data_IF_428815801649
#
_entry.id   IF_428815801649
#
_cell.length_a   1.000
_cell.length_b   1.000
_cell.length_c   1.000
_cell.angle_alpha   90.00
_cell.angle_beta   90.00
_cell.angle_gamma   90.00
#
_symmetry.space_group_name_H-M   'P 1'
#
loop_
_entity.id
_entity.type
_entity.pdbx_description
1 polymer ?
#
# COMPACT_ATOMS: atom_id res chain seq x y z
N UNK A 1 11.84 -28.42 6.14
CA UNK A 1 10.83 -27.98 7.31
C UNK A 1 10.78 -26.23 7.22
N UNK A 2 9.52 -26.31 7.08
CA UNK A 2 8.48 -25.49 6.65
C UNK A 2 8.66 -24.14 7.29
N UNK A 3 9.41 -23.32 6.83
CA UNK A 3 9.72 -21.75 6.73
C UNK A 3 8.40 -20.87 7.60
N UNK A 4 7.40 -21.39 7.53
CA UNK A 4 6.24 -20.68 7.79
C UNK A 4 5.65 -21.40 9.21
N UNK A 5 6.16 -22.41 9.71
CA UNK A 5 5.94 -22.86 11.15
C UNK A 5 6.47 -22.43 12.24
N UNK A 6 7.70 -21.29 11.34
CA UNK A 6 8.52 -21.17 12.49
C UNK A 6 8.53 -19.44 12.86
N UNK A 7 7.42 -19.19 11.77
CA UNK A 7 7.13 -17.59 12.00
C UNK A 7 5.67 -17.20 12.07
N UNK A 8 5.38 -16.89 13.08
CA UNK A 8 4.01 -16.08 13.44
C UNK A 8 3.63 -14.94 12.56
N UNK A 9 2.26 -14.76 12.58
CA UNK A 9 2.22 -13.18 11.58
C UNK A 9 0.85 -13.35 11.31
N UNK A 10 0.46 -12.39 10.13
CA UNK A 10 -1.30 -12.54 9.42
C UNK A 10 -0.93 -12.59 8.12
N UNK A 11 -1.47 -13.56 7.64
CA UNK A 11 -1.94 -13.49 5.97
C UNK A 11 -2.69 -12.32 5.14
N UNK A 12 -2.16 -11.52 4.51
CA UNK A 12 -2.58 -10.31 3.63
C UNK A 12 -2.87 -10.48 2.47
N UNK A 13 -3.93 -10.95 2.37
CA UNK A 13 -4.08 -11.47 0.36
C UNK A 13 -3.84 -9.73 -0.49
N UNK A 14 -3.74 -10.26 -1.52
CA UNK A 14 -3.40 -9.04 -2.49
C UNK A 14 -4.42 -9.60 -3.67
N UNK A 15 -5.40 -8.66 -3.83
CA UNK A 15 -6.60 -8.64 -4.36
C UNK A 15 -6.57 -8.21 -5.44
N UNK A 16 -6.45 -8.19 -7.34
CA UNK A 16 -6.43 -7.93 -8.34
C UNK A 16 -7.54 -7.00 -8.27
N UNK A 17 -7.59 -6.26 -10.21
CA UNK A 17 -8.73 -5.56 -10.58
C UNK A 17 -9.85 -6.18 -10.59
N UNK A 18 -9.45 -7.35 -11.00
CA UNK A 18 -10.65 -8.69 -11.05
C UNK A 18 -11.15 -9.46 -9.67
N UNK A 19 -10.66 -8.75 -8.78
CA UNK A 19 -11.12 -9.34 -7.47
C UNK A 19 -10.92 -10.68 -7.02
N UNK A 20 -9.55 -11.15 -7.79
CA UNK A 20 -8.88 -12.22 -7.19
C UNK A 20 -8.18 -12.12 -6.60
N UNK A 21 -7.88 -12.90 -5.92
CA UNK A 21 -6.48 -13.14 -4.73
C UNK A 21 -5.35 -13.74 -5.86
N UNK A 22 -3.98 -12.58 -6.17
CA UNK A 22 -3.29 -12.80 -6.94
C UNK A 22 -1.80 -13.30 -6.10
N UNK A 23 -1.85 -13.08 -4.79
CA UNK A 23 -0.72 -13.45 -4.33
C UNK A 23 -1.41 -13.33 -2.42
N UNK A 24 -0.73 -13.72 -1.49
CA UNK A 24 -0.53 -13.63 0.09
C UNK A 24 1.09 -13.13 0.48
N UNK A 25 0.61 -11.97 1.41
CA UNK A 25 1.78 -11.10 1.89
C UNK A 25 1.40 -11.68 3.44
N UNK A 26 2.66 -12.18 4.09
CA UNK A 26 2.88 -12.36 5.97
C UNK A 26 3.16 -11.19 6.29
N UNK A 27 2.19 -10.75 7.06
CA UNK A 27 2.93 -9.31 8.56
C UNK A 27 3.14 -10.38 9.04
N UNK A 28 4.72 -10.41 8.98
CA UNK A 28 5.25 -11.21 10.40
C UNK A 28 5.15 -10.53 11.79
N UNK A 29 5.51 -11.28 13.26
CA UNK A 29 5.02 -10.57 14.43
C UNK A 29 6.33 -10.52 14.58
N UNK A 30 7.45 -10.79 14.11
CA UNK A 30 8.67 -10.59 14.60
C UNK A 30 9.53 -10.50 13.38
N UNK A 31 10.52 -9.12 12.60
CA UNK A 31 10.96 -8.84 11.72
C UNK A 31 11.79 -10.23 11.59
N UNK A 32 12.04 -10.97 10.05
CA UNK A 32 13.06 -11.78 9.98
C UNK A 32 14.51 -10.61 9.22
N UNK A 33 15.19 -11.13 9.74
CA UNK A 33 16.39 -10.98 9.63
C UNK A 33 17.27 -12.34 9.04
N UNK A 34 17.84 -12.09 7.74
CA UNK A 34 18.81 -12.82 6.89
C UNK A 34 20.13 -13.21 7.75
N UNK A 35 20.98 -14.29 7.67
CA UNK A 35 22.33 -14.83 8.34
C UNK A 35 23.35 -13.65 7.92
N UNK A 36 23.15 -12.78 6.98
CA UNK A 36 24.08 -12.30 6.95
C UNK A 36 23.72 -10.82 6.45
N UNK A 37 22.84 -10.54 7.17
CA UNK A 37 21.80 -8.97 7.34
C UNK A 37 22.77 -8.24 9.05
N UNK A 38 23.51 -6.83 8.31
CA UNK A 38 24.50 -6.29 9.58
C UNK A 38 23.51 -5.77 10.43
N UNK A 39 24.23 -5.62 11.75
CA UNK A 39 23.47 -5.88 13.39
C UNK A 39 22.80 -4.52 13.55
N UNK A 40 22.85 -3.57 12.45
CA UNK A 40 21.80 -2.16 12.74
C UNK A 40 20.33 -2.67 11.27
N UNK A 41 20.88 -3.09 10.55
CA UNK A 41 19.47 -3.66 9.80
C UNK A 41 18.12 -4.06 10.22
N UNK A 42 17.03 -3.79 10.05
CA UNK A 42 16.33 -4.11 11.01
C UNK A 42 15.02 -5.00 9.74
N UNK A 43 15.39 -6.64 9.79
CA UNK A 43 14.70 -7.19 9.11
C UNK A 43 13.68 -7.14 8.00
N UNK A 44 13.02 -7.84 7.72
CA UNK A 44 12.28 -8.01 6.61
C UNK A 44 10.41 -8.21 7.24
N UNK A 45 9.98 -7.04 7.70
CA UNK A 45 8.49 -7.04 8.00
C UNK A 45 7.19 -7.91 7.86
N UNK A 46 7.47 -7.57 6.48
CA UNK A 46 6.61 -8.70 5.21
C UNK A 46 7.79 -8.93 4.41
N UNK A 47 6.67 -10.22 3.89
CA UNK A 47 7.23 -11.50 3.58
C UNK A 47 6.47 -11.98 2.20
N UNK A 48 6.46 -12.42 0.94
CA UNK A 48 5.23 -13.06 0.18
C UNK A 48 5.63 -14.86 0.40
N UNK A 49 4.62 -15.16 0.51
CA UNK A 49 4.27 -16.86 0.72
C UNK A 49 4.47 -17.15 -1.23
N UNK A 50 6.04 -17.20 -0.92
CA UNK A 50 6.18 -18.34 -2.36
C UNK A 50 6.35 -19.23 -2.21
N UNK A 51 6.67 -20.31 -2.97
CA UNK A 51 7.81 -21.32 -3.11
C UNK A 51 9.06 -21.26 -3.45
N UNK A 52 9.68 -19.93 -4.33
CA UNK A 52 10.73 -19.71 -4.92
C UNK A 52 11.73 -20.30 -5.10
N UNK A 53 12.15 -20.19 -3.61
CA UNK A 53 13.40 -21.47 -3.15
C UNK A 53 13.05 -22.73 -2.77
N UNK A 54 12.48 -22.99 -3.75
CA UNK A 54 12.34 -25.03 -3.80
C UNK A 54 12.58 -25.14 -5.32
N UNK A 55 12.92 -26.48 -5.54
CA UNK A 55 12.48 -26.87 -7.23
C UNK A 55 11.23 -26.89 -7.56
N UNK A 56 11.63 -26.25 -8.79
CA UNK A 56 10.08 -25.78 -9.99
C UNK A 56 9.20 -25.37 -9.10
N UNK A 57 9.89 -24.45 -7.45
CA UNK A 57 9.02 -23.11 -7.13
C UNK A 57 8.72 -21.88 -7.84
N UNK A 58 7.48 -21.45 -7.53
CA UNK A 58 6.66 -20.28 -8.11
C UNK A 58 6.67 -19.00 -7.03
N UNK A 59 7.34 -18.00 -7.60
CA UNK A 59 7.25 -16.42 -7.32
C UNK A 59 5.98 -15.90 -7.23
N UNK A 60 5.79 -14.72 -6.23
CA UNK A 60 4.49 -14.29 -6.56
C UNK A 60 4.04 -13.76 -7.10
N UNK A 61 5.54 -13.00 -7.61
CA UNK A 61 5.18 -11.86 -8.86
C UNK A 61 5.12 -10.59 -7.99
N UNK A 62 4.76 -10.54 -6.88
CA UNK A 62 4.57 -9.26 -6.04
C UNK A 62 3.71 -8.52 -7.19
N UNK A 63 2.33 -8.88 -6.67
CA UNK A 63 1.04 -8.21 -7.77
C UNK A 63 1.12 -7.34 -6.82
N UNK A 64 0.11 -6.23 -7.57
CA UNK A 64 -0.02 -4.86 -6.97
C UNK A 64 -1.74 -5.54 -6.34
N UNK A 65 -2.31 -4.69 -5.54
CA UNK A 65 -3.75 -4.65 -4.65
C UNK A 65 -4.43 -3.63 -4.97
N UNK A 66 -5.62 -4.05 -5.18
CA UNK A 66 -6.83 -3.26 -5.71
C UNK A 66 -7.78 -3.18 -4.63
N UNK A 67 -8.54 -2.07 -4.30
CA UNK A 67 -9.71 -1.96 -3.47
C UNK A 67 -10.34 -1.33 -3.15
N UNK A 68 -11.77 -1.08 -3.51
CA UNK A 68 -12.32 0.34 -3.39
C UNK A 68 -13.27 0.11 -5.04
N UNK A 69 -13.83 1.03 -5.73
CA UNK A 69 -14.90 0.60 -6.79
C UNK A 69 -13.61 0.85 -7.83
N UNK A 70 -13.84 -0.06 -8.85
CA UNK A 70 -13.41 -0.27 -10.51
C UNK A 70 -13.47 1.29 -11.31
N UNK A 71 -14.86 1.63 -10.87
CA UNK A 71 -14.76 2.89 -12.02
C UNK A 71 -14.52 4.30 -11.24
N UNK A 72 -13.62 4.09 -10.37
CA UNK A 72 -13.52 5.31 -9.68
C UNK A 72 -12.88 6.39 -10.60
N UNK A 73 -13.45 7.76 -10.58
CA UNK A 73 -13.07 8.87 -11.19
C UNK A 73 -11.09 8.96 -10.50
N UNK A 74 -11.16 8.82 -9.46
CA UNK A 74 -9.97 9.23 -8.40
C UNK A 74 -9.49 7.66 -8.02
N UNK A 75 -8.14 7.94 -8.00
CA UNK A 75 -7.83 5.87 -7.25
C UNK A 75 -6.22 6.53 -6.48
N UNK A 76 -6.02 6.30 -5.32
CA UNK A 76 -4.71 6.36 -4.66
C UNK A 76 -4.09 5.33 -4.81
N UNK A 77 -2.77 5.95 -4.97
CA UNK A 77 -1.66 4.84 -5.33
C UNK A 77 -0.68 4.95 -3.69
N UNK A 78 -1.02 4.18 -3.10
CA UNK A 78 0.23 3.73 -1.99
C UNK A 78 0.98 2.90 -1.79
N UNK A 79 2.22 3.00 -0.81
CA UNK A 79 2.67 1.57 -0.69
C UNK A 79 2.18 0.50 0.72
N UNK A 80 2.53 -0.80 0.82
CA UNK A 80 1.73 -1.49 2.01
C UNK A 80 0.42 -1.65 1.30
N UNK A 81 -0.04 -3.35 1.05
CA UNK A 81 -1.46 -3.67 1.07
C UNK A 81 -2.60 -3.67 2.21
N UNK A 82 -2.14 -3.65 3.32
CA UNK A 82 -2.76 -3.39 4.69
C UNK A 82 -3.12 -2.14 4.87
N UNK A 83 -2.32 -1.51 4.33
CA UNK A 83 -2.24 0.12 4.71
C UNK A 83 -3.54 0.69 3.63
N UNK A 84 -3.83 -0.09 2.42
CA UNK A 84 -4.61 0.50 1.53
C UNK A 84 -6.10 -0.44 1.91
N UNK A 85 -5.96 -1.19 2.75
CA UNK A 85 -7.21 -1.84 3.45
C UNK A 85 -7.72 -0.66 4.49
N UNK A 86 -6.93 -0.41 5.57
CA UNK A 86 -7.25 0.19 6.20
C UNK A 86 -7.95 1.83 5.65
N UNK A 87 -6.56 2.28 4.45
CA UNK A 87 -6.88 3.49 4.23
C UNK A 87 -8.41 3.95 3.21
N UNK A 88 -8.70 2.46 2.95
CA UNK A 88 -10.07 2.12 2.93
C UNK A 88 -11.33 2.28 3.60
N UNK A 89 -11.11 1.91 4.24
CA UNK A 89 -11.91 1.56 5.47
C UNK A 89 -12.17 3.01 6.02
N UNK A 90 -11.21 3.90 6.63
CA UNK A 90 -11.37 4.81 7.24
C UNK A 90 -11.70 6.13 6.17
N UNK A 91 -11.89 5.88 4.40
CA UNK A 91 -11.93 7.12 4.24
C UNK A 91 -12.89 6.40 3.09
N UNK A 92 -13.47 5.13 2.78
CA UNK A 92 -14.30 5.06 1.33
C UNK A 92 -13.73 5.55 0.43
N UNK A 93 -12.36 5.51 -0.08
CA UNK A 93 -11.60 5.84 -1.43
C UNK A 93 -11.49 4.49 -2.06
N UNK A 94 -10.92 4.79 -3.07
CA UNK A 94 -10.47 3.32 -3.88
C UNK A 94 -8.92 3.92 -4.22
N UNK A 95 -8.11 2.68 -3.42
CA UNK A 95 -6.71 2.67 -3.61
C UNK A 95 -6.08 1.36 -4.79
N UNK A 96 -4.83 1.79 -4.31
CA UNK A 96 -4.27 0.57 -5.20
C UNK A 96 -2.75 0.43 -4.62
N UNK A 97 -2.58 -0.42 -4.19
CA UNK A 97 -1.01 -0.20 -3.45
C UNK A 97 -0.24 -1.83 -4.20
N UNK A 98 1.46 -1.28 -3.72
CA UNK A 98 2.21 -1.59 -4.20
C UNK A 98 2.79 -2.47 -2.86
N UNK A 99 3.86 -3.72 -2.95
CA UNK A 99 4.30 -3.91 -1.99
C UNK A 99 6.21 -3.12 -1.57
N UNK A 100 6.17 -2.07 -1.61
CA UNK A 100 6.92 -1.68 -1.47
C UNK A 100 7.24 -0.40 -2.89
N UNK A 101 7.98 0.34 -2.39
CA UNK A 101 7.74 1.86 -3.21
C UNK A 101 8.50 1.77 -4.95
N UNK A 102 9.15 0.98 -5.01
CA UNK A 102 9.56 0.85 -6.08
C UNK A 102 9.08 -0.50 -7.25
N UNK A 103 8.24 -1.48 -6.60
CA UNK A 103 7.42 -2.41 -6.85
C UNK A 103 6.53 -1.78 -7.76
N UNK A 104 6.77 -1.07 -8.92
CA UNK A 104 6.02 -0.50 -10.36
C UNK A 104 5.45 -1.57 -11.83
N UNK A 105 6.38 -2.48 -11.30
CA UNK A 105 6.00 -3.27 -13.06
C UNK A 105 4.48 -3.65 -13.37
N UNK A 106 3.88 -3.94 -12.20
CA UNK A 106 2.71 -3.98 -12.88
C UNK A 106 1.62 -2.89 -13.01
N UNK A 107 1.79 -1.76 -12.25
CA UNK A 107 1.02 -0.41 -12.67
C UNK A 107 0.47 -0.05 -13.87
N UNK A 108 1.47 -0.14 -14.53
CA UNK A 108 1.24 0.70 -16.34
C UNK A 108 -0.08 -0.05 -16.83
N UNK A 109 0.03 -1.84 -16.41
CA UNK A 109 -1.20 -2.38 -17.39
C UNK A 109 -2.67 -2.41 -16.10
N UNK A 110 -2.30 -1.86 -15.37
CA UNK A 110 -3.11 -1.30 -14.59
C UNK A 110 -4.07 -0.40 -14.65
N UNK A 111 -2.86 0.80 -14.89
CA UNK A 111 -3.34 2.17 -15.17
C UNK A 111 -4.08 2.20 -16.18
N UNK A 112 -3.89 1.56 -17.20
CA UNK A 112 -4.49 1.33 -18.27
C UNK A 112 -5.99 0.80 -18.44
N UNK A 113 -6.25 -0.39 -17.61
CA UNK A 113 -7.86 -0.60 -17.39
C UNK A 113 -8.14 0.34 -16.86
N UNK A 114 -7.58 1.46 -15.73
CA UNK A 114 -8.46 2.31 -14.91
C UNK A 114 -8.61 3.40 -15.68
N UNK A 115 -8.25 3.55 -16.42
CA UNK A 115 -8.13 4.53 -17.63
C UNK A 115 -9.25 4.12 -18.76
N UNK A 116 -9.52 2.86 -19.15
CA UNK A 116 -10.69 2.36 -19.91
C UNK A 116 -11.57 2.50 -19.38
N UNK A 117 -11.41 2.30 -18.06
CA UNK A 117 -12.81 2.29 -17.29
C UNK A 117 -13.31 3.81 -16.26
N UNK A 118 -12.39 4.61 -17.18
CA UNK A 118 -13.08 6.42 -16.77
C UNK A 118 -12.51 6.74 -15.03
N UNK A 119 -10.99 6.36 -14.91
CA UNK A 119 -10.20 6.99 -14.11
C UNK A 119 -9.80 7.71 -14.85
N UNK A 120 -9.62 9.41 -13.65
CA UNK A 120 -9.36 10.51 -14.74
C UNK A 120 -8.26 10.75 -13.79
N UNK A 121 -8.05 10.71 -12.40
CA UNK A 121 -6.71 11.32 -12.04
C UNK A 121 -6.11 10.08 -10.89
N UNK A 122 -5.24 10.23 -10.79
CA UNK A 122 -4.45 9.44 -10.18
C UNK A 122 -3.53 9.97 -9.00
N UNK A 123 -3.77 9.90 -7.80
CA UNK A 123 -2.93 10.53 -6.31
C UNK A 123 -1.83 9.93 -6.04
N UNK A 124 -0.94 10.03 -5.88
CA UNK A 124 0.48 9.62 -5.34
C UNK A 124 0.22 9.61 -3.94
N UNK A 125 -0.16 9.06 -3.27
CA UNK A 125 0.27 9.10 -1.48
C UNK A 125 0.74 8.02 -0.61
N UNK A 126 2.22 8.04 -0.73
CA UNK A 126 3.41 7.28 -0.53
C UNK A 126 3.79 8.00 0.23
N UNK A 127 4.40 7.19 1.75
CA UNK A 127 4.97 7.83 2.65
C UNK A 127 5.74 8.93 2.89
N UNK A 128 5.43 9.62 3.94
CA UNK A 128 6.02 10.82 3.74
C UNK A 128 7.82 11.10 4.12
N UNK A 129 8.36 9.99 3.82
CA UNK A 129 9.65 9.77 3.90
C UNK A 129 10.27 9.70 2.61
N UNK A 130 9.73 10.02 1.83
CA UNK A 130 9.51 10.02 -0.17
C UNK A 130 10.47 11.45 -0.37
N UNK A 131 10.56 12.54 0.81
CA UNK A 131 11.45 13.75 0.98
C UNK A 131 12.84 13.44 1.16
N UNK A 132 12.80 12.06 1.93
CA UNK A 132 14.23 12.01 2.49
C UNK A 132 15.05 10.47 1.71
N UNK A 133 14.11 9.56 1.74
CA UNK A 133 14.06 8.58 0.98
C UNK A 133 14.28 8.69 -0.86
N UNK A 134 15.48 8.59 -1.04
CA UNK A 134 15.44 8.49 -2.53
C UNK A 134 14.44 7.54 -3.11
N UNK A 135 14.47 5.69 -2.57
CA UNK A 135 13.59 4.90 -3.24
C UNK A 135 12.37 5.22 -3.68
N UNK A 136 11.58 5.85 -2.13
CA UNK A 136 10.38 6.10 -2.29
C UNK A 136 9.89 7.34 -3.23
N UNK A 137 11.34 8.35 -3.23
CA UNK A 137 11.10 9.66 -4.43
C UNK A 137 11.27 8.80 -5.65
N UNK A 138 11.96 7.89 -5.91
CA UNK A 138 11.87 7.19 -7.74
C UNK A 138 11.02 6.37 -7.25
N UNK A 139 9.94 5.93 -6.82
CA UNK A 139 8.84 5.22 -7.43
C UNK A 139 7.53 6.00 -7.30
N UNK A 140 7.65 7.21 -6.74
CA UNK A 140 6.47 8.76 -6.52
C UNK A 140 6.35 8.99 -8.32
N UNK A 141 7.94 9.27 -8.71
CA UNK A 141 8.32 9.61 -9.90
C UNK A 141 7.85 8.57 -11.31
N UNK A 142 8.08 7.52 -10.84
CA UNK A 142 7.24 6.84 -12.13
C UNK A 142 5.82 6.32 -11.94
N UNK A 143 5.18 6.47 -10.68
CA UNK A 143 3.81 6.13 -10.82
C UNK A 143 3.28 7.80 -11.53
N UNK A 144 3.99 8.95 -11.71
CA UNK A 144 3.48 9.84 -12.43
C UNK A 144 3.75 9.96 -13.88
N UNK A 145 4.87 9.45 -14.28
CA UNK A 145 4.88 9.51 -15.52
C UNK A 145 3.89 7.98 -16.32
N UNK A 146 4.01 7.09 -15.54
CA UNK A 146 2.86 6.12 -15.95
C UNK A 146 1.90 6.55 -15.92
N UNK A 147 0.73 7.37 -14.75
CA UNK A 147 -0.27 8.20 -15.24
C UNK A 147 -0.54 8.77 -16.36
N UNK A 148 0.40 9.75 -16.51
CA UNK A 148 0.25 10.40 -17.88
C UNK A 148 0.58 10.12 -19.45
N UNK A 149 1.14 8.91 -19.00
CA UNK A 149 1.34 7.55 -20.63
C UNK A 149 -0.18 7.37 -20.85
N UNK A 150 -0.67 7.16 -19.62
CA UNK A 150 -2.17 6.67 -19.64
C UNK A 150 -3.32 7.34 -19.55
N UNK A 151 -2.76 8.97 -20.16
CA UNK A 151 -3.67 10.20 -20.29
C UNK A 151 -4.28 10.72 -19.33
N UNK A 152 -4.31 9.88 -17.66
CA UNK A 152 -4.61 10.69 -16.35
C UNK A 152 -3.43 11.34 -16.26
N UNK A 153 -4.62 12.04 -14.96
CA UNK A 153 -4.20 13.51 -14.40
C UNK A 153 -3.02 12.74 -13.24
N UNK A 154 -1.90 13.26 -12.50
CA UNK A 154 -1.41 12.58 -11.66
C UNK A 154 -0.49 14.04 -10.61
N UNK A 155 -1.02 13.79 -9.33
CA UNK A 155 -0.67 14.93 -8.06
C UNK A 155 -0.11 14.14 -7.00
N UNK A 156 0.56 14.20 -6.51
CA UNK A 156 1.30 13.85 -5.12
C UNK A 156 0.64 15.14 -3.97
N UNK A 157 0.11 13.90 -3.42
CA UNK A 157 -0.14 14.05 -2.02
C UNK A 157 0.79 14.28 -0.75
N UNK A 158 0.27 15.20 0.18
CA UNK A 158 1.24 15.73 1.17
C UNK A 158 0.14 15.86 2.20
N UNK A 159 0.51 15.30 3.83
CA UNK A 159 -0.07 15.59 5.01
C UNK A 159 1.25 16.08 6.00
N UNK A 160 0.64 16.00 7.03
CA UNK A 160 1.58 16.42 8.53
C UNK A 160 2.69 15.36 8.47
N UNK A 161 3.78 15.72 8.58
CA UNK A 161 4.74 14.75 8.51
C UNK A 161 5.41 14.27 9.85
N UNK A 162 4.46 14.43 10.59
CA UNK A 162 4.63 13.71 11.89
C UNK A 162 3.98 12.04 11.66
N UNK A 163 3.33 12.16 10.77
CA UNK A 163 2.04 10.46 10.29
C UNK A 163 3.13 10.24 9.04
N UNK A 164 3.95 9.04 8.69
CA UNK A 164 4.34 8.26 8.24
C UNK A 164 3.84 7.97 7.05
N UNK A 165 2.45 7.07 7.22
CA UNK A 165 1.72 6.39 6.24
C UNK A 165 0.18 7.53 6.19
N UNK A 166 -0.03 7.41 4.85
CA UNK A 166 -1.60 7.88 4.56
C UNK A 166 -3.03 7.19 6.13
N UNK A 167 -2.38 5.80 6.51
CA UNK A 167 -3.32 5.21 7.06
C UNK A 167 -3.09 5.90 8.36
N UNK A 168 -2.29 6.09 9.16
CA UNK A 168 -2.18 6.99 10.39
C UNK A 168 -2.22 7.79 10.61
N UNK A 169 -2.13 8.79 9.38
CA UNK A 169 -2.84 9.99 8.98
C UNK A 169 -4.18 10.51 9.31
N UNK A 170 -4.80 9.53 8.50
CA UNK A 170 -6.14 9.29 8.85
C UNK A 170 -7.03 9.02 10.14
N UNK A 171 -6.57 8.14 10.22
CA UNK A 171 -6.98 7.52 11.88
C UNK A 171 -6.57 8.53 12.72
N UNK A 172 -5.84 9.15 12.95
CA UNK A 172 -5.50 10.59 13.60
C UNK A 172 -6.54 11.25 13.55
N UNK A 173 -6.74 11.88 12.27
CA UNK A 173 -7.89 12.75 12.27
C UNK A 173 -8.98 12.44 12.56
N UNK A 174 -9.71 10.82 12.13
CA UNK A 174 -10.87 10.20 12.74
C UNK A 174 -10.77 9.91 14.45
N UNK A 175 -10.01 10.01 15.04
CA UNK A 175 -9.78 10.19 16.60
C UNK A 175 -9.96 11.70 17.06
N UNK A 176 -9.69 12.91 16.27
CA UNK A 176 -9.67 13.77 16.93
C UNK A 176 -11.34 14.54 16.46
N UNK A 177 -11.91 14.16 15.29
CA UNK A 177 -13.02 14.30 15.28
C UNK A 177 -14.14 13.93 16.26
N UNK A 178 -13.84 12.15 16.85
CA UNK A 178 -14.36 11.52 17.56
C UNK A 178 -14.23 12.39 18.73
N UNK A 179 -13.11 13.10 19.16
CA UNK A 179 -13.00 13.73 20.55
C UNK A 179 -13.73 15.06 20.69
N UNK A 180 -13.91 15.29 20.01
CA UNK A 180 -14.71 16.98 19.00
C UNK A 180 -15.72 16.85 19.42
N UNK A 181 -16.30 15.75 19.11
CA UNK A 181 -18.24 15.65 19.31
C UNK A 181 -18.36 14.91 20.21
N UNK A 182 -17.47 14.04 21.04
CA UNK A 182 -17.79 13.60 22.69
C UNK A 182 -17.73 14.66 24.01
N UNK A 183 -16.80 15.77 23.08
CA UNK A 183 -16.84 17.34 24.11
C UNK A 183 -17.74 18.11 23.73
N UNK A 184 -18.41 18.32 22.74
CA UNK A 184 -19.23 19.43 22.48
C UNK A 184 -20.70 18.29 22.91
N UNK A 185 -20.68 16.96 23.15
CA UNK A 185 -22.51 16.76 23.97
C UNK A 185 -22.00 16.93 25.24
N UNK A 186 -21.01 16.64 26.09
CA UNK A 186 -20.91 17.12 27.53
C UNK A 186 -21.10 18.14 28.03
N UNK A 187 -20.71 19.36 26.97
CA UNK A 187 -21.31 20.81 27.13
C UNK A 187 -22.52 20.85 27.05
N UNK A 188 -23.55 19.94 27.02
CA UNK A 188 -24.94 20.14 26.51
C UNK A 188 -25.70 19.50 27.54
N UNK A 189 -25.13 19.22 29.06
CA UNK A 189 -25.36 18.53 29.50
C UNK A 189 -25.15 18.88 30.95
#
# INVERSE_FOLDING_TARGET
>A
MNFYRKNAGILIPAVGYDGMIHGLQILLDSPLKQKDDPPDKSGAKYIWFSSSSKNMGVTSGSPVHFIGNPSARVVYVIEGLLKADISHCLTNRTFVAIAGANNTSQLDTLFALLAQNGTEEIIEAHDMDKYSNQMTSNGASKIYLMARKNGMACRRLTWNPNYKGFDDWQLALREKEQKEKEHNHADRH
#
